data_IF_780579246403
#
_entry.id   IF_780579246403
#
_cell.length_a   1.000
_cell.length_b   1.000
_cell.length_c   1.000
_cell.angle_alpha   90.00
_cell.angle_beta   90.00
_cell.angle_gamma   90.00
#
_symmetry.space_group_name_H-M   'P 1'
#
loop_
_entity.id
_entity.type
_entity.pdbx_description
1 polymer ?
#
# COMPACT_ATOMS: atom_id res chain seq x y z
N UNK A 1 -60.73 7.40 -1.94
CA UNK A 1 -59.46 8.06 -2.56
C UNK A 1 -58.64 7.59 -3.83
N UNK A 2 -58.70 8.15 -5.11
CA UNK A 2 -57.88 7.53 -6.38
C UNK A 2 -56.81 6.88 -5.90
N UNK A 3 -56.27 5.60 -6.51
CA UNK A 3 -55.50 5.51 -6.18
C UNK A 3 -54.30 5.89 -7.41
N UNK A 4 -53.16 6.04 -6.53
CA UNK A 4 -51.59 6.73 -7.08
C UNK A 4 -51.08 5.92 -8.14
N UNK A 5 -51.48 6.28 -9.69
CA UNK A 5 -50.40 5.15 -10.71
C UNK A 5 -49.04 5.97 -9.94
N UNK A 6 -48.40 4.40 -9.79
CA UNK A 6 -47.19 4.97 -9.76
C UNK A 6 -46.28 3.96 -10.80
N UNK A 7 -45.97 5.11 -11.58
CA UNK A 7 -44.80 4.42 -13.17
C UNK A 7 -43.53 4.26 -12.33
N UNK A 8 -43.02 2.96 -13.01
CA UNK A 8 -41.71 2.33 -12.34
C UNK A 8 -40.25 3.21 -12.49
N UNK A 9 -40.44 4.71 -13.60
CA UNK A 9 -39.58 5.84 -13.16
C UNK A 9 -39.34 6.82 -12.06
N UNK A 10 -40.77 7.07 -11.44
CA UNK A 10 -40.78 7.77 -10.04
C UNK A 10 -39.77 6.66 -8.60
N UNK A 11 -40.25 5.72 -9.01
CA UNK A 11 -38.96 4.69 -8.19
C UNK A 11 -38.15 4.73 -8.44
N UNK A 12 -37.41 5.22 -9.54
CA UNK A 12 -35.88 5.33 -9.77
C UNK A 12 -34.86 6.11 -9.23
N UNK A 13 -35.41 6.99 -8.46
CA UNK A 13 -35.11 8.12 -7.89
C UNK A 13 -34.01 8.29 -7.09
N UNK A 14 -33.98 6.94 -6.31
CA UNK A 14 -33.17 6.80 -5.29
C UNK A 14 -31.60 6.28 -5.93
N UNK A 15 -32.30 5.38 -7.39
CA UNK A 15 -30.62 4.95 -8.24
C UNK A 15 -30.37 5.66 -8.74
N UNK A 16 -30.80 6.45 -9.61
CA UNK A 16 -30.07 7.64 -10.49
C UNK A 16 -29.10 8.72 -9.15
N UNK A 17 -29.98 8.83 -8.06
CA UNK A 17 -29.21 9.41 -7.19
C UNK A 17 -28.22 8.65 -6.83
N UNK A 18 -28.06 7.81 -6.23
CA UNK A 18 -27.00 6.63 -6.05
C UNK A 18 -26.14 6.73 -7.00
N UNK A 19 -26.26 6.44 -8.70
CA UNK A 19 -25.23 6.76 -9.44
C UNK A 19 -24.39 8.14 -9.78
N UNK A 20 -25.62 9.13 -9.42
CA UNK A 20 -25.06 10.68 -9.13
C UNK A 20 -23.91 10.78 -8.24
N UNK A 21 -23.97 9.96 -7.31
CA UNK A 21 -23.49 10.19 -6.37
C UNK A 21 -21.95 9.52 -5.97
N UNK A 22 -22.38 8.58 -6.56
CA UNK A 22 -20.85 7.18 -6.81
C UNK A 22 -19.85 8.05 -8.11
N UNK A 23 -20.32 8.74 -8.93
CA UNK A 23 -20.06 9.45 -10.14
C UNK A 23 -19.23 10.63 -9.84
N UNK A 24 -20.22 11.56 -8.60
CA UNK A 24 -19.50 12.78 -7.50
C UNK A 24 -18.08 12.34 -7.11
N UNK A 25 -18.08 11.23 -5.93
CA UNK A 25 -17.57 10.35 -5.26
C UNK A 25 -16.11 9.79 -6.33
N UNK A 26 -16.53 9.55 -7.56
CA UNK A 26 -15.18 8.93 -8.13
C UNK A 26 -14.69 10.05 -8.47
N UNK A 27 -15.24 10.94 -9.34
CA UNK A 27 -14.67 12.39 -9.69
C UNK A 27 -14.00 13.14 -8.59
N UNK A 28 -14.24 13.18 -7.50
CA UNK A 28 -13.53 14.05 -6.49
C UNK A 28 -12.30 12.75 -6.04
N UNK A 29 -12.01 11.30 -6.29
CA UNK A 29 -11.26 10.60 -5.88
C UNK A 29 -9.95 10.76 -6.90
N UNK A 30 -10.84 10.86 -8.19
CA UNK A 30 -9.60 10.71 -9.49
C UNK A 30 -9.47 12.14 -9.47
N UNK A 31 -9.84 13.15 -9.47
CA UNK A 31 -9.32 14.55 -9.79
C UNK A 31 -9.03 15.46 -8.84
N UNK A 32 -9.28 15.05 -7.28
CA UNK A 32 -8.60 15.97 -6.22
C UNK A 32 -7.56 15.19 -6.01
N UNK A 33 -7.80 13.84 -5.47
CA UNK A 33 -6.91 13.01 -4.43
C UNK A 33 -5.59 12.64 -5.63
N UNK A 34 -5.93 11.98 -6.76
CA UNK A 34 -4.92 11.83 -7.42
C UNK A 34 -4.17 12.88 -7.81
N UNK A 35 -4.47 13.76 -8.39
CA UNK A 35 -4.00 15.28 -9.17
C UNK A 35 -3.84 16.11 -8.39
N UNK A 36 -4.25 16.51 -6.85
CA UNK A 36 -3.60 17.75 -5.86
C UNK A 36 -3.88 17.65 -4.87
N UNK A 37 -3.66 16.25 -4.50
CA UNK A 37 -3.23 15.76 -3.03
C UNK A 37 -1.72 15.04 -2.83
N UNK A 38 -1.65 14.70 -4.64
CA UNK A 38 -0.26 13.95 -4.68
C UNK A 38 0.80 14.81 -5.05
N UNK A 39 1.61 15.26 -3.92
CA UNK A 39 3.06 15.81 -4.82
C UNK A 39 4.08 14.80 -5.20
N UNK A 40 4.86 15.53 -6.14
CA UNK A 40 5.99 15.23 -6.80
C UNK A 40 6.96 14.42 -5.70
N UNK A 41 6.58 14.54 -4.40
CA UNK A 41 7.41 13.70 -4.00
C UNK A 41 6.62 12.03 -2.99
N UNK A 42 5.53 11.85 -3.31
CA UNK A 42 4.70 10.64 -2.79
C UNK A 42 4.72 9.90 -4.22
N UNK A 43 4.07 8.46 -3.23
CA UNK A 43 4.27 7.19 -4.40
C UNK A 43 3.50 7.46 -5.27
N UNK A 44 3.97 6.30 -6.54
CA UNK A 44 3.35 5.90 -7.84
C UNK A 44 2.53 5.56 -7.44
N UNK A 45 0.89 6.40 -7.72
CA UNK A 45 -0.23 6.10 -7.70
C UNK A 45 -0.56 4.77 -8.70
N UNK A 46 -1.67 3.80 -8.23
CA UNK A 46 -1.77 2.49 -9.09
C UNK A 46 -2.79 3.17 -10.26
N UNK A 47 -2.89 4.01 -10.23
CA UNK A 47 -3.07 5.00 -11.65
C UNK A 47 -2.23 5.15 -12.57
N UNK A 48 -0.90 5.99 -12.20
CA UNK A 48 0.30 6.25 -12.73
C UNK A 48 0.58 4.94 -13.09
N UNK A 49 0.94 4.01 -12.36
CA UNK A 49 1.45 2.24 -13.02
C UNK A 49 0.90 1.95 -14.23
N UNK A 50 -0.29 1.61 -13.75
CA UNK A 50 -1.46 1.50 -15.01
C UNK A 50 -1.72 2.10 -16.18
N UNK A 51 -1.70 3.61 -16.20
CA UNK A 51 -1.48 4.76 -17.27
C UNK A 51 0.36 4.11 -17.74
N UNK A 52 1.24 4.67 -17.15
CA UNK A 52 2.43 4.16 -17.70
C UNK A 52 2.26 2.62 -18.54
N UNK A 53 1.80 1.50 -18.21
CA UNK A 53 1.35 0.41 -19.11
C UNK A 53 0.95 1.02 -20.38
N UNK A 54 -0.10 1.70 -20.53
CA UNK A 54 -0.70 2.25 -22.04
C UNK A 54 -0.30 3.78 -22.50
N UNK A 55 1.23 4.12 -22.16
CA UNK A 55 1.77 5.39 -22.08
C UNK A 55 0.76 6.67 -21.99
N UNK A 56 -0.19 6.71 -21.18
CA UNK A 56 -1.50 7.75 -20.90
C UNK A 56 -0.66 8.03 -19.44
N UNK A 57 -0.73 9.80 -19.05
CA UNK A 57 -0.40 10.45 -17.91
C UNK A 57 -1.83 10.28 -17.58
N UNK A 58 -2.10 9.40 -16.03
CA UNK A 58 -3.09 9.93 -15.19
C UNK A 58 -2.97 10.27 -14.20
N UNK A 59 -1.55 11.21 -13.94
CA UNK A 59 -1.21 12.05 -12.49
C UNK A 59 -0.60 13.17 -12.96
N UNK A 60 0.19 13.52 -11.59
CA UNK A 60 1.04 14.86 -12.11
C UNK A 60 2.45 14.04 -12.01
N UNK A 61 2.44 13.15 -12.27
CA UNK A 61 4.16 12.67 -12.41
C UNK A 61 4.30 12.55 -13.93
N UNK A 62 5.59 13.12 -14.08
CA UNK A 62 5.95 13.01 -15.96
C UNK A 62 6.15 11.19 -16.57
N UNK A 63 5.77 11.21 -17.23
CA UNK A 63 5.83 9.40 -18.16
C UNK A 63 7.77 9.32 -17.87
N UNK A 64 8.68 10.33 -17.71
CA UNK A 64 9.98 10.22 -17.83
C UNK A 64 10.16 9.58 -16.13
N UNK A 65 9.66 10.28 -15.35
CA UNK A 65 9.77 10.03 -14.08
C UNK A 65 9.19 8.52 -13.37
N UNK A 66 7.84 8.35 -14.56
CA UNK A 66 7.26 6.85 -13.86
C UNK A 66 7.93 5.84 -14.42
N UNK A 67 8.86 5.96 -16.01
CA UNK A 67 9.35 4.94 -16.27
C UNK A 67 10.81 4.84 -15.53
N UNK A 68 11.06 5.76 -14.79
CA UNK A 68 12.47 5.59 -14.36
C UNK A 68 12.24 5.17 -12.98
N UNK A 69 10.76 4.65 -12.56
CA UNK A 69 10.77 3.70 -10.96
C UNK A 69 10.06 4.63 -9.94
N UNK A 70 9.54 6.01 -10.68
CA UNK A 70 9.30 6.83 -9.08
C UNK A 70 10.48 6.79 -8.32
N UNK A 71 9.57 8.19 -7.36
CA UNK A 71 10.57 8.09 -6.57
C UNK A 71 10.54 6.71 -5.23
N UNK A 72 11.49 5.96 -4.61
CA UNK A 72 11.22 5.52 -3.77
C UNK A 72 10.58 6.07 -2.51
N UNK A 73 9.39 5.31 -1.71
CA UNK A 73 8.58 4.96 -0.79
C UNK A 73 9.50 5.19 0.23
N UNK A 74 9.16 6.17 0.86
CA UNK A 74 10.21 6.31 2.15
C UNK A 74 9.26 4.93 3.01
N UNK A 75 8.30 4.62 3.06
CA UNK A 75 7.52 3.58 3.83
C UNK A 75 8.18 2.31 3.48
N UNK A 76 8.38 1.96 2.03
CA UNK A 76 9.43 1.42 1.64
C UNK A 76 10.97 0.98 1.87
N UNK A 77 11.59 2.10 2.41
CA UNK A 77 12.42 1.89 2.66
C UNK A 77 13.01 1.54 4.07
N UNK A 78 11.73 1.83 4.84
CA UNK A 78 11.56 1.91 6.19
C UNK A 78 11.43 0.37 6.68
N UNK A 79 10.18 -0.28 5.91
CA UNK A 79 9.99 -1.64 6.59
C UNK A 79 11.16 -2.32 5.82
N UNK A 80 11.54 -2.34 5.28
CA UNK A 80 13.08 -2.92 4.38
C UNK A 80 14.14 -2.53 5.70
N UNK A 81 14.41 -1.59 6.27
CA UNK A 81 15.41 -1.16 7.15
C UNK A 81 15.24 -1.91 8.35
N UNK A 82 13.57 -2.27 9.00
CA UNK A 82 13.03 -2.63 9.93
C UNK A 82 12.92 -4.35 9.50
N UNK A 83 13.21 -4.69 8.59
CA UNK A 83 13.34 -6.09 8.23
C UNK A 83 14.20 -6.62 8.43
N UNK A 84 15.47 -5.74 7.81
CA UNK A 84 17.08 -6.62 8.14
C UNK A 84 17.39 -5.98 9.04
N UNK A 85 16.83 -4.64 10.35
CA UNK A 85 17.33 -5.22 11.74
C UNK A 85 16.58 -6.04 12.49
N UNK A 86 15.47 -6.77 12.07
CA UNK A 86 15.13 -7.62 12.67
C UNK A 86 15.46 -9.00 12.61
N UNK A 87 15.63 -9.75 11.28
CA UNK A 87 16.40 -10.86 10.80
C UNK A 87 18.45 -10.83 11.41
N UNK A 88 18.78 -9.47 10.93
CA UNK A 88 20.11 -9.18 11.79
C UNK A 88 20.18 -9.59 13.45
N UNK A 89 18.62 -9.18 14.06
CA UNK A 89 18.43 -9.63 15.97
C UNK A 89 18.30 -10.57 16.61
N UNK A 90 17.87 -11.85 14.99
CA UNK A 90 17.36 -13.02 15.39
C UNK A 90 18.81 -13.95 15.34
N UNK A 91 19.40 -13.20 14.58
CA UNK A 91 20.95 -14.13 13.82
C UNK A 91 21.56 -13.83 15.30
N UNK A 92 21.94 -12.81 15.83
CA UNK A 92 22.64 -12.48 17.02
C UNK A 92 22.00 -13.72 18.34
N UNK A 93 20.81 -13.34 18.63
CA UNK A 93 19.71 -14.43 19.25
C UNK A 93 20.30 -15.69 19.65
N UNK A 94 20.70 -16.29 17.79
CA UNK A 94 20.84 -17.61 17.95
C UNK A 94 22.07 -18.02 17.70
N UNK A 95 23.45 -17.41 17.30
CA UNK A 95 24.27 -16.96 17.55
C UNK A 95 24.76 -16.76 19.03
N UNK A 96 24.14 -16.09 19.93
CA UNK A 96 24.76 -16.22 21.63
C UNK A 96 23.55 -17.29 21.92
N UNK A 97 22.91 -18.04 21.68
CA UNK A 97 21.96 -19.03 22.59
C UNK A 97 22.99 -20.53 22.00
N UNK A 98 23.63 -20.11 20.67
CA UNK A 98 24.02 -21.29 20.52
C UNK A 98 25.74 -21.72 20.99
N UNK A 99 26.23 -20.15 21.26
CA UNK A 99 27.09 -20.18 22.26
C UNK A 99 27.42 -20.60 23.52
N UNK A 100 25.90 -20.23 23.75
CA UNK A 100 25.47 -21.11 25.48
C UNK A 100 25.52 -22.06 25.88
N UNK A 101 24.76 -23.12 24.64
CA UNK A 101 24.81 -24.49 24.84
C UNK A 101 26.22 -24.93 24.50
N UNK A 102 27.17 -24.40 23.77
CA UNK A 102 28.12 -25.28 23.54
C UNK A 102 29.17 -24.87 25.23
N UNK A 103 29.40 -23.66 25.34
CA UNK A 103 30.18 -23.39 27.08
C UNK A 103 29.41 -24.28 27.91
N UNK A 104 28.18 -24.56 27.77
CA UNK A 104 27.21 -25.43 28.95
C UNK A 104 27.36 -26.98 28.46
N UNK A 105 28.03 -27.49 27.44
CA UNK A 105 27.78 -28.75 27.10
C UNK A 105 29.91 -28.84 27.50
N UNK A 106 30.57 -27.80 27.39
CA UNK A 106 32.03 -27.74 27.95
C UNK A 106 32.32 -28.57 29.09
N UNK A 107 31.76 -27.39 29.85
CA UNK A 107 31.68 -27.42 31.31
C UNK A 107 30.57 -28.46 31.90
N UNK A 108 29.54 -29.23 31.65
CA UNK A 108 29.12 -30.61 31.55
C UNK A 108 29.96 -32.12 31.51
N UNK A 109 31.22 -31.98 30.72
CA UNK A 109 31.83 -32.89 30.00
C UNK A 109 33.48 -32.45 31.31
N UNK A 110 33.38 -31.59 31.67
CA UNK A 110 34.52 -31.51 32.66
C UNK A 110 34.00 -31.53 34.09
N UNK A 111 33.07 -31.57 34.29
CA UNK A 111 32.40 -32.37 35.70
C UNK A 111 32.49 -34.29 35.92
N UNK A 112 32.74 -34.43 34.59
CA UNK A 112 32.43 -36.49 34.77
C UNK A 112 34.02 -37.00 34.70
N UNK A 113 35.07 -36.09 34.80
CA UNK A 113 36.38 -36.78 34.90
C UNK A 113 37.00 -36.68 36.51
#
# INVERSE_FOLDING_TARGET
MPKQEFDAIDMMGPVVAALIFAVVVFLISFTIINWYCITKKDDLTVFEKMGAKINVRLGPHTMMQIKRGGYVSTYAREEEEQHRKMTLSIDKQQAERLLNNENNMADGEAIKH
#
